data_IF_129293431597
#
_entry.id   IF_129293431597
#
_cell.length_a   1.000
_cell.length_b   1.000
_cell.length_c   1.000
_cell.angle_alpha   90.00
_cell.angle_beta   90.00
_cell.angle_gamma   90.00
#
_symmetry.space_group_name_H-M   'P 1'
#
loop_
_entity.id
_entity.type
_entity.pdbx_description
1 polymer ?
#
# COMPACT_ATOMS: atom_id res chain seq x y z
N UNK A 1 11.82 5.29 29.04
CA UNK A 1 11.11 5.29 27.26
C UNK A 1 10.02 5.24 27.44
N UNK A 2 8.98 5.72 26.83
CA UNK A 2 7.90 6.23 26.64
C UNK A 2 6.95 4.94 26.07
N UNK A 3 5.50 4.42 26.05
CA UNK A 3 5.27 3.01 26.19
C UNK A 3 5.08 3.13 24.86
N UNK A 4 5.07 3.53 23.66
CA UNK A 4 5.46 3.20 22.41
C UNK A 4 6.97 3.57 21.97
N UNK A 5 7.65 3.91 22.31
CA UNK A 5 9.05 4.54 21.58
C UNK A 5 9.31 3.33 20.51
N UNK A 6 9.34 2.45 21.10
CA UNK A 6 9.75 1.33 20.01
C UNK A 6 9.10 1.09 18.76
N UNK A 7 7.77 1.68 18.85
CA UNK A 7 6.87 1.36 16.90
C UNK A 7 6.86 2.99 16.76
N UNK A 8 6.75 3.53 17.54
CA UNK A 8 6.13 5.01 16.55
C UNK A 8 6.74 5.79 16.55
N UNK A 9 6.26 6.62 15.11
CA UNK A 9 6.97 7.43 14.07
C UNK A 9 7.61 8.70 15.06
N UNK A 10 8.77 9.61 13.84
CA UNK A 10 9.22 10.19 14.90
C UNK A 10 8.84 11.48 15.32
N UNK A 11 8.85 12.47 16.23
CA UNK A 11 8.56 13.37 16.42
C UNK A 11 8.93 14.92 15.74
N UNK A 12 7.68 15.91 15.88
CA UNK A 12 8.79 16.88 15.43
C UNK A 12 10.12 17.66 16.12
N UNK A 13 10.43 17.35 17.29
CA UNK A 13 11.56 17.50 18.36
C UNK A 13 12.64 16.84 17.44
N UNK A 14 12.75 15.69 16.75
CA UNK A 14 13.22 14.49 16.55
C UNK A 14 14.29 14.73 14.55
N UNK A 15 12.99 15.71 14.41
CA UNK A 15 13.35 15.91 12.40
C UNK A 15 14.85 16.47 12.40
N UNK A 16 15.08 17.28 13.08
CA UNK A 16 16.50 17.96 12.72
C UNK A 16 17.64 16.82 12.47
N UNK A 17 17.80 16.55 13.90
CA UNK A 17 18.80 15.41 14.38
C UNK A 17 18.52 14.03 13.35
N UNK A 18 17.68 13.50 13.02
CA UNK A 18 17.69 12.62 12.14
C UNK A 18 17.35 12.98 10.67
N UNK A 19 17.59 13.74 10.43
CA UNK A 19 17.72 15.04 8.87
C UNK A 19 19.42 14.74 8.75
N UNK A 20 19.75 15.55 9.84
CA UNK A 20 21.38 15.82 10.00
C UNK A 20 22.18 14.12 9.53
N UNK A 21 21.52 13.16 10.73
CA UNK A 21 22.27 11.83 10.24
C UNK A 21 22.29 10.98 9.10
N UNK A 22 20.45 10.73 8.72
CA UNK A 22 20.34 10.62 7.22
C UNK A 22 21.13 11.48 6.16
N UNK A 23 21.98 12.76 6.12
CA UNK A 23 22.49 13.32 4.82
C UNK A 23 23.99 12.89 5.19
N UNK A 24 24.47 12.10 6.34
CA UNK A 24 26.04 11.76 6.38
C UNK A 24 25.97 10.48 6.55
N UNK A 25 24.88 9.70 5.86
CA UNK A 25 24.30 8.36 5.98
C UNK A 25 25.32 7.53 4.30
N UNK A 26 26.40 7.08 3.96
CA UNK A 26 26.71 6.97 3.36
C UNK A 26 26.27 5.85 2.04
N UNK A 27 25.56 5.38 2.68
CA UNK A 27 24.69 4.55 1.97
C UNK A 27 23.33 5.04 1.46
N UNK A 28 22.75 5.82 2.21
CA UNK A 28 21.69 6.58 1.46
C UNK A 28 22.18 7.42 0.69
N UNK A 29 23.80 8.11 0.90
CA UNK A 29 23.89 9.21 -0.49
C UNK A 29 24.05 8.64 -1.48
N UNK A 30 24.84 6.97 -1.06
CA UNK A 30 25.56 6.65 -2.23
C UNK A 30 23.88 5.83 -3.52
N UNK A 31 23.05 5.13 -2.06
CA UNK A 31 22.03 5.21 -3.31
C UNK A 31 20.80 6.22 -4.08
N UNK A 32 21.12 7.47 -3.20
CA UNK A 32 20.51 8.52 -4.17
C UNK A 32 21.12 8.87 -5.31
N UNK A 33 22.39 8.70 -5.35
CA UNK A 33 23.78 9.00 -6.21
C UNK A 33 22.96 8.12 -7.58
N UNK A 34 23.04 7.00 -7.34
CA UNK A 34 22.66 5.93 -8.21
C UNK A 34 21.20 6.31 -9.05
N UNK A 35 20.51 6.44 -7.87
CA UNK A 35 18.97 6.77 -8.85
C UNK A 35 18.96 8.19 -9.52
N UNK A 36 19.42 9.12 -9.00
CA UNK A 36 19.58 10.66 -9.62
C UNK A 36 20.75 10.85 -10.58
N UNK A 37 21.48 10.28 -10.73
CA UNK A 37 22.58 9.99 -11.57
C UNK A 37 23.71 8.17 -12.29
N UNK A 38 22.72 7.48 -12.68
CA UNK A 38 22.58 6.30 -12.89
C UNK A 38 23.81 6.11 -13.93
N UNK A 39 23.72 6.89 -15.05
CA UNK A 39 25.29 6.91 -15.75
C UNK A 39 26.82 7.64 -15.01
N UNK A 40 26.49 8.34 -14.56
CA UNK A 40 27.52 8.77 -13.58
C UNK A 40 28.48 7.89 -12.43
N UNK A 41 27.30 7.70 -11.63
CA UNK A 41 27.32 6.92 -10.17
C UNK A 41 28.35 6.07 -9.98
N UNK A 42 29.23 5.45 -11.38
CA UNK A 42 30.09 4.95 -11.41
C UNK A 42 31.51 5.07 -11.15
N UNK A 43 31.96 5.93 -12.76
CA UNK A 43 33.32 6.70 -12.75
C UNK A 43 33.50 8.09 -11.58
N UNK A 44 32.21 8.77 -11.24
CA UNK A 44 32.37 10.06 -10.91
C UNK A 44 31.87 9.83 -9.06
N UNK A 45 31.32 8.96 -8.82
CA UNK A 45 30.23 8.29 -7.59
C UNK A 45 31.09 9.04 -6.55
N UNK A 46 32.41 9.11 -6.23
CA UNK A 46 32.92 9.57 -5.75
C UNK A 46 33.26 11.54 -5.17
N UNK A 47 33.08 12.01 -6.39
CA UNK A 47 33.09 13.60 -6.21
C UNK A 47 31.32 13.74 -6.34
N UNK A 48 30.69 13.27 -6.93
CA UNK A 48 29.21 13.20 -7.01
C UNK A 48 28.68 13.46 -5.09
N UNK A 49 28.95 11.95 -4.59
CA UNK A 49 28.38 12.25 -3.08
C UNK A 49 28.69 13.21 -1.92
N UNK A 50 29.77 13.70 -2.14
CA UNK A 50 30.22 15.09 -0.86
C UNK A 50 29.03 15.93 -1.75
N UNK A 51 28.83 16.75 -3.03
CA UNK A 51 27.85 17.73 -3.91
C UNK A 51 26.78 17.18 -3.08
N UNK A 52 25.98 16.18 -3.44
CA UNK A 52 25.03 15.62 -3.20
C UNK A 52 24.40 15.67 -1.57
N UNK A 53 25.65 15.25 -0.64
CA UNK A 53 25.59 15.60 0.37
C UNK A 53 24.79 17.00 0.86
N UNK A 54 25.93 18.03 0.46
CA UNK A 54 25.75 19.32 0.85
C UNK A 54 24.50 20.14 0.11
N UNK A 55 24.25 19.21 -1.07
CA UNK A 55 23.21 19.98 -1.61
C UNK A 55 21.46 19.68 -0.46
N UNK A 56 21.87 18.33 -0.15
CA UNK A 56 20.67 17.89 0.44
C UNK A 56 20.33 18.66 1.90
N UNK A 57 21.87 18.92 2.56
CA UNK A 57 21.98 19.88 3.75
C UNK A 57 21.82 21.22 3.70
N UNK A 58 21.71 22.06 2.11
CA UNK A 58 21.67 23.06 2.27
C UNK A 58 20.00 23.37 1.94
N UNK A 59 19.16 22.43 1.00
CA UNK A 59 17.94 22.34 0.76
C UNK A 59 16.77 22.08 1.87
N UNK A 60 17.75 20.77 2.48
CA UNK A 60 16.50 20.99 3.74
C UNK A 60 17.30 21.62 4.82
N UNK A 61 17.84 22.43 4.96
CA UNK A 61 18.02 23.29 5.88
C UNK A 61 17.00 24.57 6.26
N UNK A 62 16.67 24.08 8.31
CA UNK A 62 15.37 24.70 8.61
C UNK A 62 14.26 24.12 8.52
N UNK A 63 13.88 22.96 8.36
CA UNK A 63 13.42 22.00 8.59
C UNK A 63 13.03 21.53 10.03
N UNK A 64 11.60 21.73 10.47
CA UNK A 64 12.27 21.43 11.96
C UNK A 64 10.73 20.74 12.48
N UNK A 65 10.03 20.02 11.45
CA UNK A 65 8.84 19.36 11.25
C UNK A 65 8.24 18.36 10.12
N UNK A 66 7.93 17.54 10.87
CA UNK A 66 7.37 16.65 9.32
C UNK A 66 6.65 16.86 8.68
N UNK A 67 5.78 18.18 8.84
CA UNK A 67 4.66 18.85 8.05
C UNK A 67 5.89 19.28 6.99
N UNK A 68 6.49 20.22 7.10
CA UNK A 68 7.65 21.03 6.64
C UNK A 68 8.50 19.89 5.76
N UNK A 69 8.83 18.75 6.18
CA UNK A 69 9.42 17.80 5.45
C UNK A 69 8.78 17.40 4.40
N UNK A 70 7.29 17.28 4.84
CA UNK A 70 5.92 16.61 3.66
C UNK A 70 5.68 17.50 2.57
N UNK A 71 5.92 18.90 3.06
CA UNK A 71 5.31 20.06 2.05
C UNK A 71 7.15 20.13 1.32
N UNK A 72 8.22 20.23 1.75
CA UNK A 72 9.24 20.20 0.43
C UNK A 72 8.84 19.02 -0.07
N UNK A 73 9.10 17.86 0.00
CA UNK A 73 8.82 16.60 -0.54
C UNK A 73 8.09 16.21 -1.24
N UNK A 74 6.77 17.26 -1.43
CA UNK A 74 5.49 17.19 -2.34
C UNK A 74 5.75 17.37 -3.84
N UNK A 75 6.34 18.25 -4.20
CA UNK A 75 6.80 18.39 -5.80
C UNK A 75 7.23 17.04 -6.39
N UNK A 76 8.17 16.47 -5.66
CA UNK A 76 8.88 15.34 -5.78
C UNK A 76 7.86 14.11 -5.95
N UNK A 77 7.03 13.73 -4.89
CA UNK A 77 5.97 13.14 -5.00
C UNK A 77 5.20 13.17 -6.37
N UNK A 78 4.75 14.26 -6.30
CA UNK A 78 3.98 15.21 -7.19
C UNK A 78 4.03 14.45 -8.72
N UNK A 79 4.95 15.13 -8.97
CA UNK A 79 5.82 14.56 -10.38
C UNK A 79 6.40 13.33 -10.52
N UNK A 80 6.33 12.11 -9.33
CA UNK A 80 6.84 10.89 -9.61
C UNK A 80 5.11 10.12 -9.55
N UNK A 81 4.18 10.69 -9.05
CA UNK A 81 2.50 9.94 -9.49
C UNK A 81 2.27 9.94 -10.60
N UNK A 82 2.44 11.05 -11.15
CA UNK A 82 2.08 11.91 -12.28
C UNK A 82 2.71 11.00 -14.12
N UNK A 83 4.03 11.33 -13.12
CA UNK A 83 5.02 10.34 -14.66
C UNK A 83 5.19 8.89 -14.40
N UNK A 84 4.90 8.29 -13.73
CA UNK A 84 4.29 6.76 -13.24
C UNK A 84 3.23 6.35 -13.77
N UNK A 85 2.18 7.03 -13.91
CA UNK A 85 0.65 6.64 -14.24
C UNK A 85 0.12 7.61 -15.30
N UNK A 86 -1.38 6.97 -15.99
CA UNK A 86 -1.79 7.35 -17.37
C UNK A 86 -3.05 8.76 -16.19
N UNK A 87 -2.71 8.81 -15.24
CA UNK A 87 -3.75 9.77 -13.90
C UNK A 87 -4.12 8.86 -13.14
N UNK A 88 -3.85 9.46 -11.87
CA UNK A 88 -4.42 8.98 -10.94
C UNK A 88 -6.13 9.77 -10.53
N UNK A 89 -6.91 9.13 -9.97
CA UNK A 89 -8.36 9.51 -9.94
C UNK A 89 -8.48 9.05 -8.17
N UNK A 90 -9.54 9.90 -7.55
CA UNK A 90 -10.01 9.96 -5.92
C UNK A 90 -11.23 9.84 -6.34
N UNK A 91 -11.72 9.26 -5.68
CA UNK A 91 -13.26 9.14 -5.24
C UNK A 91 -13.85 9.05 -3.17
N UNK A 92 -14.88 10.33 -3.08
CA UNK A 92 -15.08 9.31 -1.40
C UNK A 92 -14.13 10.49 0.05
N UNK A 93 -13.61 11.32 -1.02
CA UNK A 93 -12.36 11.83 -0.40
C UNK A 93 -12.88 13.08 0.39
N UNK A 94 -13.71 13.61 -0.75
CA UNK A 94 -14.74 14.86 -0.21
C UNK A 94 -15.52 14.25 1.06
N UNK A 95 -15.97 13.26 1.55
CA UNK A 95 -16.99 12.49 2.37
C UNK A 95 -16.08 12.95 3.69
N UNK A 96 -14.52 12.66 3.98
CA UNK A 96 -13.65 12.93 5.22
C UNK A 96 -13.56 14.35 5.26
N UNK A 97 -14.37 14.32 6.96
CA UNK A 97 -14.19 15.77 7.74
C UNK A 97 -12.64 16.36 8.27
N UNK A 98 -12.58 17.15 7.83
CA UNK A 98 -11.02 18.04 8.44
C UNK A 98 -11.15 17.98 10.40
N UNK A 99 -10.28 17.48 11.06
CA UNK A 99 -10.00 17.40 11.78
C UNK A 99 -10.55 16.04 12.61
N UNK A 100 -10.84 14.94 11.92
CA UNK A 100 -11.33 13.89 12.55
C UNK A 100 -9.88 12.69 11.96
N UNK A 101 -10.05 12.09 12.64
CA UNK A 101 -8.99 10.91 12.25
C UNK A 101 -9.35 9.40 12.55
N UNK A 102 -9.36 9.27 10.95
CA UNK A 102 -9.37 7.59 10.58
C UNK A 102 -9.02 6.57 10.17
N UNK A 103 -9.39 5.29 10.50
CA UNK A 103 -8.55 4.24 10.22
C UNK A 103 -8.53 3.63 8.91
N UNK A 104 -7.47 4.28 7.96
CA UNK A 104 -7.99 3.73 6.44
C UNK A 104 -7.32 1.99 6.71
N UNK A 105 -8.16 1.39 5.71
CA UNK A 105 -8.15 -0.03 5.60
C UNK A 105 -7.96 -0.27 4.21
N UNK A 106 -6.98 -0.92 3.62
CA UNK A 106 -7.01 -0.75 2.50
C UNK A 106 -6.74 -2.24 2.03
N UNK A 107 -7.53 -2.26 0.44
CA UNK A 107 -5.99 -3.38 -0.15
C UNK A 107 -4.78 -3.31 -0.24
N UNK A 108 -3.60 -4.15 -0.91
CA UNK A 108 -2.63 -4.34 -0.68
C UNK A 108 -1.98 -4.67 -2.03
N UNK A 109 -1.21 -4.08 -3.00
CA UNK A 109 -0.89 -4.63 -4.28
C UNK A 109 0.30 -3.86 -4.14
N UNK A 110 1.50 -2.75 -4.09
CA UNK A 110 2.57 -2.31 -3.85
C UNK A 110 2.65 -1.81 -2.35
N UNK A 111 3.82 -2.30 -2.18
CA UNK A 111 4.41 -2.09 -1.24
C UNK A 111 4.30 -0.70 -0.53
N UNK A 112 4.68 0.15 -1.38
CA UNK A 112 5.29 1.82 -0.58
C UNK A 112 4.26 2.93 -2.04
N UNK A 113 3.65 2.59 -3.07
CA UNK A 113 2.79 3.26 -3.21
C UNK A 113 1.18 3.17 -3.12
N UNK A 114 1.00 1.77 -2.31
CA UNK A 114 -0.27 1.97 -1.93
C UNK A 114 -0.46 3.13 -0.44
N UNK A 115 0.10 3.44 0.08
CA UNK A 115 0.21 4.03 1.26
C UNK A 115 0.30 5.84 0.77
N UNK A 116 1.03 5.72 -0.52
CA UNK A 116 1.65 6.86 -1.20
C UNK A 116 0.15 7.77 -1.57
N UNK A 117 0.06 6.97 -2.77
CA UNK A 117 -1.41 7.81 -3.12
C UNK A 117 -2.74 7.71 -2.02
N UNK A 118 -2.31 6.96 -0.86
CA UNK A 118 -3.55 7.69 -0.22
C UNK A 118 -3.59 9.19 0.96
N UNK A 119 -2.17 8.72 1.09
CA UNK A 119 -1.38 10.50 1.76
C UNK A 119 -1.30 11.53 0.67
N UNK A 120 -1.17 11.52 -0.29
CA UNK A 120 -1.17 12.34 -1.72
C UNK A 120 -2.84 12.88 -1.81
N UNK A 121 -3.76 11.63 -1.91
CA UNK A 121 -5.35 11.76 -1.92
C UNK A 121 -5.20 12.85 -0.85
N UNK A 122 -5.44 12.31 0.57
CA UNK A 122 -6.01 13.08 1.91
C UNK A 122 -4.65 14.71 2.00
N UNK A 123 -3.76 14.59 1.97
CA UNK A 123 -2.97 15.70 1.47
C UNK A 123 -3.68 16.88 0.93
N UNK A 124 -3.83 16.67 -0.50
CA UNK A 124 -4.27 17.26 -1.75
C UNK A 124 -6.27 18.23 -1.14
N UNK A 125 -6.52 16.95 -0.23
CA UNK A 125 -7.83 17.32 0.30
C UNK A 125 -7.54 18.10 1.53
N UNK A 126 -6.66 19.10 1.80
CA UNK A 126 -6.24 19.46 3.16
C UNK A 126 -6.62 18.79 4.39
N UNK A 127 -6.07 17.72 4.59
CA UNK A 127 -6.24 16.39 5.67
C UNK A 127 -4.80 16.05 5.93
N UNK A 128 -4.69 16.15 7.48
CA UNK A 128 -3.55 15.11 7.53
C UNK A 128 -2.84 14.36 7.32
N UNK A 129 -1.60 13.36 6.86
CA UNK A 129 -1.47 12.60 5.99
C UNK A 129 -1.40 11.53 7.08
N UNK A 130 -1.92 10.60 6.68
CA UNK A 130 -2.14 9.48 8.39
C UNK A 130 -0.60 9.20 8.08
N UNK A 131 -0.49 8.27 9.45
CA UNK A 131 0.31 7.31 10.29
C UNK A 131 0.42 5.76 9.35
N UNK A 132 1.50 5.47 8.73
CA UNK A 132 1.50 4.04 7.80
C UNK A 132 2.07 3.23 9.00
N UNK A 133 1.13 1.98 8.59
CA UNK A 133 1.67 0.46 9.32
C UNK A 133 3.23 -0.13 8.28
N UNK A 134 3.65 -0.09 8.87
CA UNK A 134 5.45 -0.84 7.76
C UNK A 134 5.58 -1.98 8.71
N UNK A 135 5.95 -2.95 8.40
CA UNK A 135 6.65 -4.08 9.03
C UNK A 135 7.77 -3.80 8.67
N UNK A 136 8.61 -4.68 9.82
CA UNK A 136 9.74 -4.64 10.37
C UNK A 136 10.96 -5.27 8.89
N UNK A 137 10.18 -6.23 8.26
CA UNK A 137 11.20 -6.96 7.65
C UNK A 137 11.16 -5.99 6.25
N UNK A 138 11.33 -5.01 5.97
CA UNK A 138 11.66 -3.66 5.00
C UNK A 138 12.64 -2.74 5.58
N UNK A 139 12.98 -2.61 7.35
CA UNK A 139 14.13 -1.90 7.88
C UNK A 139 15.35 -2.64 8.24
N UNK A 140 15.70 -3.39 7.22
CA UNK A 140 17.14 -4.01 7.10
C UNK A 140 18.10 -2.85 6.88
N UNK A 141 17.99 -1.91 6.88
CA UNK A 141 19.50 -0.82 6.57
C UNK A 141 18.99 0.15 7.81
N UNK A 142 19.74 0.84 8.67
CA UNK A 142 19.14 2.14 9.44
C UNK A 142 18.28 3.04 8.71
N UNK A 143 18.96 3.67 7.36
CA UNK A 143 18.95 4.89 6.80
C UNK A 143 17.05 4.59 5.93
N UNK A 144 17.00 3.79 6.03
CA UNK A 144 15.25 2.95 5.60
C UNK A 144 14.17 2.99 6.97
N UNK A 145 15.33 2.81 8.21
CA UNK A 145 13.97 3.17 9.12
C UNK A 145 14.13 4.72 9.41
N UNK A 146 15.01 4.90 9.40
CA UNK A 146 14.64 6.70 9.73
C UNK A 146 13.84 7.13 8.82
N UNK A 147 14.24 6.95 7.31
CA UNK A 147 13.13 7.71 6.55
C UNK A 147 12.05 7.05 6.50
N UNK A 148 11.81 6.01 6.91
CA UNK A 148 10.40 5.70 7.13
C UNK A 148 9.62 5.96 8.10
N UNK A 149 10.33 5.71 9.08
CA UNK A 149 10.26 7.12 11.06
C UNK A 149 9.54 8.62 10.31
N UNK A 150 10.58 9.06 9.45
CA UNK A 150 10.45 10.50 9.44
C UNK A 150 8.90 10.32 8.40
N UNK A 151 8.64 9.59 7.39
CA UNK A 151 7.45 10.15 6.99
C UNK A 151 5.98 9.45 8.02
N UNK A 152 6.48 9.79 8.99
CA UNK A 152 4.80 9.07 9.81
C UNK A 152 5.04 7.79 9.84
N UNK A 153 5.52 6.67 9.66
CA UNK A 153 5.48 5.19 9.48
C UNK A 153 6.00 4.57 10.65
N UNK A 154 4.75 3.75 11.37
CA UNK A 154 5.19 2.89 12.68
C UNK A 154 5.56 1.51 12.79
N UNK A 155 5.86 1.24 13.16
CA UNK A 155 6.68 -0.72 12.81
C UNK A 155 5.80 -1.35 13.29
N UNK A 156 5.32 -2.67 12.39
CA UNK A 156 4.56 -3.91 13.00
C UNK A 156 6.05 -4.77 13.00
N UNK A 157 5.77 -5.66 14.01
CA UNK A 157 6.85 -6.85 14.07
C UNK A 157 6.30 -7.86 13.34
N UNK A 158 6.75 -8.60 12.38
CA UNK A 158 6.36 -9.74 11.72
C UNK A 158 7.01 -11.13 12.24
N UNK A 159 8.29 -10.97 12.56
CA UNK A 159 8.81 -12.31 12.62
C UNK A 159 9.66 -12.87 13.78
N UNK A 160 8.42 -12.71 14.73
CA UNK A 160 8.63 -12.97 16.19
C UNK A 160 8.51 -14.45 16.61
N UNK A 161 9.01 -15.74 16.69
CA UNK A 161 9.33 -16.60 17.20
C UNK A 161 7.94 -17.26 18.21
N UNK A 162 8.23 -16.58 19.20
CA UNK A 162 7.46 -16.79 20.86
C UNK A 162 5.96 -16.47 20.90
N UNK A 163 4.91 -17.63 20.78
CA UNK A 163 3.84 -16.60 21.02
C UNK A 163 3.33 -15.74 22.37
N UNK A 164 4.07 -15.23 23.34
CA UNK A 164 3.99 -14.68 24.00
C UNK A 164 4.23 -13.20 23.38
N UNK A 165 5.31 -13.00 22.96
CA UNK A 165 6.17 -12.23 22.42
C UNK A 165 5.31 -11.36 20.86
N UNK A 166 4.65 -12.64 20.53
CA UNK A 166 3.56 -12.00 19.10
C UNK A 166 2.27 -11.58 19.98
N UNK A 167 1.98 -11.82 21.08
CA UNK A 167 0.79 -11.20 21.66
C UNK A 167 1.17 -10.08 22.47
N UNK A 168 1.99 -10.02 23.06
CA UNK A 168 2.51 -8.32 23.28
C UNK A 168 2.85 -7.52 22.45
N UNK A 169 3.07 -7.87 21.18
CA UNK A 169 3.15 -6.94 19.76
C UNK A 169 2.17 -7.22 19.57
N UNK A 170 1.32 -7.59 19.43
CA UNK A 170 -0.28 -7.33 18.81
C UNK A 170 -0.82 -6.19 20.36
N UNK A 171 -0.79 -6.41 20.80
CA UNK A 171 -1.80 -6.00 22.21
C UNK A 171 -0.83 -4.51 21.97
N UNK A 172 0.36 -4.07 21.71
CA UNK A 172 1.24 -2.59 21.93
C UNK A 172 0.59 -2.08 20.82
N UNK A 173 0.80 -2.83 19.37
CA UNK A 173 0.15 -2.70 18.41
C UNK A 173 -1.81 -1.70 18.42
N UNK A 174 -2.19 -2.81 18.62
CA UNK A 174 -3.65 -2.49 19.14
C UNK A 174 -3.54 -0.86 20.03
N UNK A 175 -2.75 -0.91 20.94
CA UNK A 175 -3.02 0.07 22.01
C UNK A 175 -2.43 1.48 21.40
N UNK A 176 -1.34 1.67 20.35
CA UNK A 176 -0.99 2.69 19.52
C UNK A 176 -2.09 2.74 18.42
N UNK A 177 -2.30 1.97 17.94
CA UNK A 177 -3.32 2.48 16.65
C UNK A 177 -4.50 3.13 17.46
N UNK A 178 -5.52 2.51 18.95
CA UNK A 178 -6.31 2.86 19.44
C UNK A 178 -5.90 4.36 19.85
N UNK A 179 -4.76 5.16 20.47
CA UNK A 179 -3.84 5.73 21.08
C UNK A 179 -3.91 7.30 19.51
N UNK A 180 -3.32 6.54 19.08
CA UNK A 180 -3.08 7.41 17.50
C UNK A 180 -4.61 8.15 16.89
N UNK A 181 -5.83 7.34 16.79
CA UNK A 181 -7.12 7.67 17.08
C UNK A 181 -7.80 8.33 18.01
N UNK A 182 -8.07 8.06 19.00
CA UNK A 182 -8.59 8.83 20.26
C UNK A 182 -8.09 9.72 21.05
N UNK A 183 -6.71 9.66 20.67
CA UNK A 183 -6.07 10.59 21.90
C UNK A 183 -5.54 11.59 20.59
N UNK A 184 -4.26 11.15 19.82
CA UNK A 184 -3.84 12.05 19.33
C UNK A 184 -4.55 13.08 17.82
N UNK A 185 -5.62 12.30 17.56
CA UNK A 185 -6.50 12.65 16.48
C UNK A 185 -5.73 12.71 15.13
N UNK A 186 -4.40 11.71 15.38
CA UNK A 186 -3.85 11.41 14.00
C UNK A 186 -4.34 9.76 13.29
N UNK A 187 -4.92 9.93 11.80
CA UNK A 187 -5.39 9.02 11.05
C UNK A 187 -4.55 7.99 11.09
N UNK A 188 -4.15 6.63 10.52
CA UNK A 188 -3.62 5.78 10.14
C UNK A 188 -4.00 5.03 8.87
N UNK A 189 -3.06 4.63 7.98
CA UNK A 189 -3.22 3.76 6.93
C UNK A 189 -2.65 2.64 7.53
N UNK A 190 -3.52 1.34 7.08
CA UNK A 190 -2.59 -0.02 7.49
C UNK A 190 -3.57 -0.89 5.91
N UNK A 191 -2.36 -2.14 6.01
CA UNK A 191 -3.41 -3.20 4.76
C UNK A 191 -4.42 -3.96 5.16
N UNK A 192 -4.97 -4.20 4.73
CA UNK A 192 -6.30 -5.42 5.41
C UNK A 192 -5.92 -6.86 5.35
N UNK A 193 -4.81 -6.79 5.06
CA UNK A 193 -4.64 -8.33 5.06
C UNK A 193 -2.78 -8.24 5.39
N UNK A 194 -2.21 -9.36 5.71
CA UNK A 194 -0.37 -9.53 5.80
C UNK A 194 -0.28 -9.87 4.78
N UNK A 195 1.09 -8.45 3.90
CA UNK A 195 1.54 -8.65 2.89
C UNK A 195 0.59 -8.35 1.56
N UNK A 196 1.31 -8.29 0.22
CA UNK A 196 0.65 -7.29 -0.83
C UNK A 196 -0.19 -8.85 -1.47
N UNK A 197 -1.41 -8.57 -1.70
CA UNK A 197 -1.80 -9.68 -2.98
C UNK A 197 -0.97 -9.84 -3.59
N UNK A 198 -1.48 -11.29 -4.44
CA UNK A 198 -0.34 -11.81 -5.32
C UNK A 198 -1.18 -12.46 -6.53
N UNK A 199 -2.26 -12.76 -5.95
CA UNK A 199 -3.77 -13.64 -7.48
C UNK A 199 -4.54 -12.28 -7.42
N UNK A 200 -4.50 -11.02 -6.86
CA UNK A 200 -6.00 -10.20 -6.96
C UNK A 200 -6.58 -10.43 -6.16
N UNK A 201 -6.76 -11.29 -5.03
CA UNK A 201 -8.12 -11.67 -4.59
C UNK A 201 -8.02 -10.99 -3.03
N UNK A 202 -8.26 -9.65 -3.62
CA UNK A 202 -8.17 -8.74 -1.76
C UNK A 202 -9.21 -9.23 -0.88
N UNK A 203 -8.94 -10.02 -0.56
CA UNK A 203 -9.70 -10.81 1.22
C UNK A 203 -9.24 -9.97 2.55
N UNK A 204 -9.89 -9.60 3.32
CA UNK A 204 -9.30 -9.49 4.95
C UNK A 204 -9.26 -10.33 5.41
N UNK A 205 -7.65 -10.03 6.75
CA UNK A 205 -7.51 -10.86 7.24
C UNK A 205 -8.36 -10.85 8.81
N UNK A 206 -9.64 -11.24 9.05
CA UNK A 206 -10.30 -11.23 10.54
C UNK A 206 -9.14 -11.34 11.80
N UNK A 207 -7.81 -11.97 11.45
CA UNK A 207 -6.86 -11.63 12.55
C UNK A 207 -6.30 -10.08 13.00
N UNK A 208 -6.29 -9.48 11.63
CA UNK A 208 -5.96 -7.69 11.89
C UNK A 208 -6.90 -7.01 12.75
N UNK A 209 -8.70 -7.40 12.42
CA UNK A 209 -9.70 -6.77 13.11
C UNK A 209 -9.11 -7.33 14.17
N UNK A 210 -9.44 -8.73 14.51
CA UNK A 210 -9.26 -8.75 15.89
C UNK A 210 -8.13 -7.77 16.88
N UNK A 211 -6.90 -8.06 16.40
CA UNK A 211 -5.78 -7.22 17.05
C UNK A 211 -6.15 -5.53 16.70
N UNK A 212 -7.19 -5.04 16.11
CA UNK A 212 -7.45 -3.79 16.43
C UNK A 212 -8.19 -3.60 17.84
N UNK A 213 -8.75 -4.85 18.43
CA UNK A 213 -9.43 -4.62 19.67
C UNK A 213 -8.97 -5.14 20.72
N UNK A 214 -7.57 -5.76 20.58
CA UNK A 214 -7.17 -6.53 21.87
C UNK A 214 -6.56 -5.49 22.91
N UNK A 215 -6.29 -4.25 22.34
CA UNK A 215 -6.35 -3.35 24.04
C UNK A 215 -7.11 -2.86 24.91
N UNK A 216 -7.97 -3.18 24.51
CA UNK A 216 -9.68 -2.60 24.80
C UNK A 216 -10.51 -4.12 24.51
N UNK A 217 -10.11 -5.40 24.93
CA UNK A 217 -10.63 -6.38 25.44
C UNK A 217 -12.10 -6.37 25.74
N UNK A 218 -11.72 -5.72 27.04
CA UNK A 218 -12.86 -5.75 28.12
C UNK A 218 -14.19 -4.39 27.67
N UNK A 219 -14.08 -4.42 26.40
CA UNK A 219 -15.03 -3.05 25.41
C UNK A 219 -15.84 -4.19 24.76
N UNK A 220 -17.07 -3.64 24.69
CA UNK A 220 -17.89 -4.53 22.99
C UNK A 220 -16.91 -4.59 22.01
N UNK A 221 -16.48 -5.44 20.89
CA UNK A 221 -15.67 -5.04 19.94
C UNK A 221 -16.48 -4.10 18.87
N UNK A 222 -18.22 -3.83 18.80
CA UNK A 222 -18.37 -2.85 17.99
C UNK A 222 -18.68 -1.57 18.45
N UNK A 223 -17.96 -1.30 19.83
CA UNK A 223 -17.98 -0.04 19.90
C UNK A 223 -16.46 0.53 19.73
N UNK A 224 -15.22 -0.18 20.05
CA UNK A 224 -14.30 -0.32 19.74
C UNK A 224 -14.34 -0.27 18.48
N UNK A 225 -14.63 -0.91 17.35
CA UNK A 225 -14.79 -0.17 16.00
C UNK A 225 -15.19 0.96 15.63
N UNK A 226 -16.41 1.20 16.37
CA UNK A 226 -16.87 2.60 15.73
C UNK A 226 -16.09 3.79 16.69
N UNK A 227 -15.36 3.48 17.43
CA UNK A 227 -14.75 4.39 17.88
C UNK A 227 -12.97 4.37 17.03
N UNK A 228 -12.54 3.63 15.74
CA UNK A 228 -11.58 3.44 15.46
C UNK A 228 -12.00 4.83 13.95
N UNK A 229 -13.54 4.58 14.02
CA UNK A 229 -13.60 5.48 12.34
C UNK A 229 -13.04 4.79 11.23
N UNK A 230 -13.31 3.31 10.79
CA UNK A 230 -13.09 2.83 9.99
C UNK A 230 -13.32 3.11 8.43
N UNK A 231 -12.62 3.30 7.97
CA UNK A 231 -13.17 3.90 6.02
C UNK A 231 -12.07 2.37 5.15
N UNK A 232 -12.76 2.06 4.96
CA UNK A 232 -12.63 1.43 3.77
C UNK A 232 -11.35 1.70 2.67
N UNK A 233 -10.38 1.49 1.58
CA UNK A 233 -10.23 2.17 0.77
C UNK A 233 -9.83 0.85 0.04
N UNK A 234 -10.26 1.21 -1.64
CA UNK A 234 -9.84 0.57 -2.86
C UNK A 234 -8.59 1.35 -3.16
N UNK A 235 -7.72 0.80 -3.67
CA UNK A 235 -6.58 1.48 -4.24
C UNK A 235 -6.48 0.01 -5.90
N UNK A 236 -6.75 0.93 -6.51
CA UNK A 236 -7.19 -0.06 -8.24
C UNK A 236 -6.04 0.36 -9.37
N UNK A 237 -5.67 -0.72 -9.79
CA UNK A 237 -4.29 -0.21 -10.68
C UNK A 237 -4.67 -0.71 -12.11
N UNK A 238 -4.70 -0.07 -13.18
CA UNK A 238 -4.61 -0.61 -14.37
C UNK A 238 -3.83 -1.73 -14.46
N UNK A 239 -2.11 -1.47 -14.17
CA UNK A 239 -1.26 -2.51 -13.94
C UNK A 239 -0.66 -2.49 -12.97
N UNK A 240 -0.49 -3.77 -12.67
CA UNK A 240 0.63 -3.82 -11.50
C UNK A 240 2.10 -3.89 -12.07
N UNK A 241 2.67 -2.78 -11.81
CA UNK A 241 4.75 -3.02 -11.72
C UNK A 241 5.37 -4.57 -11.62
N UNK A 242 4.66 -4.82 -10.83
CA UNK A 242 5.36 -6.52 -10.28
C UNK A 242 4.33 -7.56 -10.68
N UNK A 243 3.52 -7.42 -11.37
CA UNK A 243 2.73 -8.85 -11.80
C UNK A 243 3.62 -9.93 -12.34
N UNK A 244 4.44 -9.58 -13.36
CA UNK A 244 5.27 -10.67 -13.63
C UNK A 244 5.72 -11.58 -12.35
N UNK A 245 6.95 -10.70 -11.49
CA UNK A 245 7.11 -11.46 -10.14
C UNK A 245 5.94 -11.72 -9.35
N UNK A 246 4.77 -11.36 -9.64
CA UNK A 246 4.02 -12.28 -8.62
C UNK A 246 3.45 -13.56 -9.14
N UNK A 247 3.55 -13.30 -10.71
CA UNK A 247 3.06 -15.04 -11.22
C UNK A 247 4.14 -15.61 -11.12
N UNK A 248 4.97 -15.36 -10.87
CA UNK A 248 6.37 -16.18 -10.82
C UNK A 248 5.96 -17.02 -9.62
N UNK A 249 5.92 -15.95 -8.46
CA UNK A 249 6.13 -16.26 -6.93
C UNK A 249 4.47 -17.46 -6.65
N UNK A 250 4.06 -17.52 -7.78
CA UNK A 250 2.48 -18.15 -7.53
C UNK A 250 2.71 -19.28 -8.08
N UNK A 251 3.39 -19.56 -9.66
CA UNK A 251 3.77 -20.24 -10.10
C UNK A 251 4.32 -21.42 -9.37
N UNK A 252 5.62 -20.99 -8.85
CA UNK A 252 6.75 -21.54 -8.16
C UNK A 252 5.89 -22.30 -6.60
N UNK A 253 5.21 -21.72 -6.02
CA UNK A 253 4.15 -22.07 -4.77
C UNK A 253 3.75 -23.28 -4.72
N UNK A 254 2.73 -23.10 -6.43
CA UNK A 254 1.95 -24.14 -7.28
C UNK A 254 2.46 -25.22 -7.12
N UNK A 255 4.16 -25.47 -7.88
CA UNK A 255 4.29 -26.11 -8.51
C UNK A 255 5.47 -27.02 -7.47
N UNK A 256 6.29 -26.16 -6.04
CA UNK A 256 7.35 -26.69 -5.17
C UNK A 256 6.28 -27.02 -4.11
N UNK A 257 5.58 -26.49 -3.81
CA UNK A 257 4.98 -26.16 -2.19
C UNK A 257 5.16 -25.13 -1.51
N UNK A 258 6.09 -24.21 -1.83
CA UNK A 258 6.63 -22.67 -1.20
C UNK A 258 8.01 -22.74 -1.84
N UNK A 259 7.86 -21.01 -1.39
CA UNK A 259 8.67 -19.58 -1.81
C UNK A 259 9.54 -18.72 -0.86
N UNK A 260 10.59 -18.96 -1.03
CA UNK A 260 11.58 -18.12 -0.22
C UNK A 260 12.04 -17.08 -0.69
N UNK A 261 11.85 -15.97 -0.57
CA UNK A 261 12.35 -14.71 -0.90
C UNK A 261 13.84 -14.68 -1.24
N UNK A 262 14.20 -13.98 -2.27
CA UNK A 262 15.62 -14.12 -2.91
C UNK A 262 15.85 -12.40 -1.89
N UNK A 263 17.49 -12.29 -1.37
CA UNK A 263 17.60 -11.08 -0.44
C UNK A 263 17.53 -10.34 -2.17
N UNK A 264 17.19 -8.95 -1.42
CA UNK A 264 16.79 -7.98 -2.08
C UNK A 264 15.44 -7.90 -3.33
N UNK A 265 14.27 -8.69 -2.85
CA UNK A 265 13.09 -9.08 -3.98
C UNK A 265 12.65 -7.85 -3.69
N UNK A 266 12.05 -7.14 -1.96
CA UNK A 266 11.70 -6.71 -1.95
C UNK A 266 11.95 -4.99 -2.03
N UNK A 267 13.47 -4.77 -1.93
CA UNK A 267 14.36 -3.80 -2.56
C UNK A 267 13.48 -3.44 -4.25
N UNK A 268 13.99 -4.47 -4.49
CA UNK A 268 13.45 -4.69 -6.47
C UNK A 268 12.29 -4.76 -6.58
N UNK A 269 11.41 -4.95 -5.86
CA UNK A 269 9.82 -4.56 -5.61
C UNK A 269 9.29 -3.28 -5.47
N UNK A 270 9.91 -2.80 -4.67
CA UNK A 270 9.66 -1.13 -3.89
C UNK A 270 10.24 -0.61 -5.36
N UNK A 271 11.45 -0.50 -5.94
CA UNK A 271 11.72 0.33 -6.75
C UNK A 271 10.91 0.27 -8.06
N UNK A 272 10.55 -1.07 -8.69
CA UNK A 272 9.38 -1.60 -9.78
C UNK A 272 8.10 -0.61 -9.42
N UNK A 273 7.84 -1.01 -7.94
CA UNK A 273 6.37 -0.14 -7.98
C UNK A 273 6.24 1.31 -8.09
N UNK A 274 7.83 1.47 -7.63
CA UNK A 274 8.02 3.60 -8.01
C UNK A 274 7.88 3.90 -9.33
N UNK A 275 9.06 3.05 -10.15
CA UNK A 275 9.32 3.51 -11.20
C UNK A 275 8.35 2.73 -12.55
N UNK A 276 7.89 1.55 -12.27
CA UNK A 276 7.24 0.90 -13.47
C UNK A 276 5.86 1.45 -13.85
N UNK A 277 5.28 0.86 -14.75
CA UNK A 277 4.17 1.35 -15.70
C UNK A 277 3.21 0.68 -15.31
N UNK A 278 2.18 1.83 -14.42
CA UNK A 278 0.66 1.29 -13.94
C UNK A 278 -0.76 1.38 -14.76
N UNK A 279 -0.47 1.93 -15.89
CA UNK A 279 -1.56 2.40 -16.18
C UNK A 279 -2.11 3.32 -15.66
N UNK A 280 -3.84 3.74 -15.10
CA UNK A 280 -4.58 4.55 -14.87
C UNK A 280 -4.45 3.88 -13.14
N UNK A 281 -4.77 4.84 -12.16
CA UNK A 281 -4.65 4.51 -10.79
C UNK A 281 -6.03 5.34 -10.31
N UNK A 282 -6.78 4.30 -9.26
CA UNK A 282 -8.06 5.01 -9.01
C UNK A 282 -7.92 4.43 -7.46
N UNK A 283 -8.42 5.69 -6.32
CA UNK A 283 -8.23 5.41 -4.73
C UNK A 283 -9.68 5.74 -4.63
N UNK A 284 -10.28 5.18 -4.04
CA UNK A 284 -12.11 5.20 -3.35
C UNK A 284 -11.57 4.89 -2.42
N UNK A 285 -12.42 5.89 -1.48
CA UNK A 285 -12.45 6.34 -0.05
C UNK A 285 -13.97 5.84 0.74
N UNK A 286 -14.05 4.38 0.86
CA UNK A 286 -15.41 3.90 1.25
C UNK A 286 -15.85 5.34 2.30
N UNK A 287 -17.27 4.93 2.89
CA UNK A 287 -17.83 5.26 3.77
C UNK A 287 -17.66 4.66 5.28
N UNK A 288 -17.40 5.20 5.80
CA UNK A 288 -17.28 5.03 7.28
C UNK A 288 -18.12 3.66 7.50
N UNK A 289 -17.27 2.81 8.28
CA UNK A 289 -18.29 1.60 8.83
C UNK A 289 -18.99 1.56 9.98
N UNK A 290 -19.94 2.42 9.87
CA UNK A 290 -21.26 2.60 11.55
C UNK A 290 -22.18 1.62 11.53
N UNK A 291 -21.84 0.45 11.11
CA UNK A 291 -23.43 -0.57 11.06
C UNK A 291 -22.16 -1.50 12.24
N UNK A 292 -23.11 -1.81 13.06
CA UNK A 292 -23.07 -2.50 14.17
C UNK A 292 -22.26 -4.19 13.82
N UNK A 293 -20.96 -4.25 13.08
CA UNK A 293 -20.48 -5.33 12.95
C UNK A 293 -20.36 -6.28 14.79
N UNK A 294 -21.18 -7.05 15.06
CA UNK A 294 -20.67 -7.69 16.36
C UNK A 294 -19.35 -8.93 16.42
N UNK A 295 -18.94 -8.47 15.48
CA UNK A 295 -17.50 -9.72 15.35
C UNK A 295 -16.30 -9.27 14.21
N UNK A 296 -15.27 -9.58 14.17
CA UNK A 296 -14.50 -9.66 13.31
C UNK A 296 -14.63 -10.51 12.13
N UNK A 297 -15.28 -11.15 11.95
CA UNK A 297 -15.41 -11.96 11.05
C UNK A 297 -16.77 -11.53 10.10
N UNK A 298 -18.41 -10.47 10.33
CA UNK A 298 -18.57 -9.77 10.27
C UNK A 298 -17.99 -8.70 9.68
N UNK A 299 -17.40 -8.16 10.49
CA UNK A 299 -16.65 -7.04 10.10
C UNK A 299 -15.25 -7.66 8.68
N UNK A 300 -15.16 -8.57 8.59
CA UNK A 300 -14.35 -8.70 7.49
C UNK A 300 -14.77 -8.95 6.22
N UNK A 301 -16.43 -9.60 6.52
CA UNK A 301 -17.10 -9.27 5.28
C UNK A 301 -17.72 -8.14 4.73
N UNK A 302 -17.41 -7.52 5.83
CA UNK A 302 -18.27 -5.62 5.45
C UNK A 302 -17.15 -5.34 4.68
N UNK A 303 -15.87 -4.88 5.43
CA UNK A 303 -14.30 -4.73 4.99
C UNK A 303 -14.26 -5.45 3.30
N UNK A 304 -14.65 -6.12 2.99
CA UNK A 304 -14.56 -7.22 1.50
C UNK A 304 -15.31 -6.63 0.84
N UNK A 305 -16.35 -6.62 1.19
CA UNK A 305 -18.23 -6.05 0.66
C UNK A 305 -17.62 -4.69 -0.18
N UNK A 306 -17.01 -3.86 0.93
CA UNK A 306 -16.91 -2.53 0.59
C UNK A 306 -15.42 -2.11 -0.49
N UNK A 307 -14.46 -2.77 0.14
CA UNK A 307 -12.97 -2.75 -1.02
C UNK A 307 -13.07 -3.56 -2.64
N UNK A 308 -13.89 -4.88 -2.42
CA UNK A 308 -14.36 -5.16 -3.74
C UNK A 308 -15.10 -4.40 -5.09
N UNK A 309 -16.09 -3.76 -3.94
CA UNK A 309 -17.04 -3.16 -4.96
C UNK A 309 -16.56 -2.02 -5.42
N UNK A 310 -15.83 -1.05 -4.61
CA UNK A 310 -14.81 -0.25 -3.94
C UNK A 310 -13.65 -0.14 -5.54
N UNK A 311 -13.18 -1.77 -5.87
CA UNK A 311 -12.61 -1.64 -6.79
C UNK A 311 -12.42 -1.14 -8.49
N UNK A 312 -12.26 -0.11 -8.64
CA UNK A 312 -12.63 0.32 -10.33
C UNK A 312 -12.10 -0.66 -11.20
N UNK A 313 -13.07 -1.07 -11.87
CA UNK A 313 -12.11 -2.27 -13.09
C UNK A 313 -11.85 -1.25 -14.00
N UNK A 314 -10.67 -2.05 -14.80
CA UNK A 314 -10.07 -1.53 -16.07
C UNK A 314 -10.16 -2.32 -17.49
N UNK A 315 -10.65 -2.07 -18.62
CA UNK A 315 -10.27 -2.73 -19.39
C UNK A 315 -9.49 -4.20 -19.46
N UNK A 316 -8.72 -3.95 -18.84
CA UNK A 316 -7.27 -5.52 -19.30
C UNK A 316 -7.88 -6.33 -17.99
N UNK A 317 -8.70 -6.51 -17.01
CA UNK A 317 -9.39 -7.15 -15.79
C UNK A 317 -10.27 -7.40 -16.77
N UNK A 318 -11.03 -7.24 -17.86
CA UNK A 318 -12.44 -7.80 -18.85
C UNK A 318 -11.60 -8.74 -19.61
N UNK A 319 -10.52 -8.10 -20.28
CA UNK A 319 -9.66 -9.43 -20.82
C UNK A 319 -9.31 -10.14 -20.21
N UNK A 320 -8.38 -10.05 -19.04
CA UNK A 320 -7.77 -11.34 -18.50
C UNK A 320 -8.97 -12.12 -18.09
N UNK A 321 -9.98 -11.75 -17.16
CA UNK A 321 -11.37 -12.54 -17.10
C UNK A 321 -12.09 -13.45 -18.23
N UNK A 322 -12.17 -12.76 -18.71
CA UNK A 322 -12.65 -13.37 -20.38
C UNK A 322 -11.70 -14.66 -20.94
N UNK A 323 -10.33 -14.46 -20.52
CA UNK A 323 -9.10 -15.58 -20.82
C UNK A 323 -9.06 -16.35 -19.92
N UNK A 324 -9.91 -16.27 -19.18
CA UNK A 324 -9.49 -17.39 -17.18
C UNK A 324 -10.24 -18.56 -17.35
N UNK A 325 -9.48 -19.62 -17.61
CA UNK A 325 -10.34 -20.80 -17.65
C UNK A 325 -11.01 -20.79 -16.01
N UNK A 326 -10.61 -20.56 -15.05
CA UNK A 326 -11.58 -20.54 -13.62
C UNK A 326 -12.59 -19.25 -14.26
N UNK A 327 -12.94 -18.72 -14.78
CA UNK A 327 -14.44 -18.07 -14.68
C UNK A 327 -15.50 -18.83 -14.37
N UNK A 328 -15.94 -17.90 -13.69
CA UNK A 328 -17.72 -18.36 -13.41
C UNK A 328 -18.88 -17.63 -14.70
N UNK A 329 -18.94 -18.77 -15.90
CA UNK A 329 -19.85 -18.32 -16.83
C UNK A 329 -21.02 -17.87 -16.46
N UNK A 330 -21.39 -18.00 -15.22
CA UNK A 330 -23.20 -18.16 -14.77
C UNK A 330 -22.88 -16.76 -13.85
N UNK A 331 -21.96 -15.61 -13.81
CA UNK A 331 -21.66 -14.47 -13.47
C UNK A 331 -22.71 -13.46 -14.57
N UNK A 332 -23.17 -12.63 -14.33
CA UNK A 332 -23.63 -11.63 -15.35
C UNK A 332 -22.08 -10.22 -15.40
N UNK A 333 -21.35 -10.96 -16.29
CA UNK A 333 -20.23 -9.97 -16.83
C UNK A 333 -21.13 -9.42 -17.77
N UNK A 334 -21.05 -8.20 -18.03
CA UNK A 334 -21.45 -7.33 -19.23
C UNK A 334 -19.98 -7.89 -20.39
N UNK A 335 -20.31 -7.27 -21.53
CA UNK A 335 -19.21 -8.05 -22.52
C UNK A 335 -18.17 -6.42 -22.82
N UNK A 336 -17.35 -6.41 -23.03
CA UNK A 336 -16.24 -5.36 -22.46
C UNK A 336 -16.76 -4.26 -23.47
N UNK A 337 -16.86 -4.37 -24.97
CA UNK A 337 -17.31 -3.18 -25.89
C UNK A 337 -18.52 -2.72 -25.64
N UNK A 338 -19.55 -3.35 -24.09
CA UNK A 338 -20.57 -2.66 -24.04
C UNK A 338 -20.41 -1.62 -22.27
N UNK A 339 -19.17 -1.84 -21.94
CA UNK A 339 -18.58 -0.78 -21.17
C UNK A 339 -17.50 0.24 -21.36
N UNK A 340 -16.71 0.51 -22.56
CA UNK A 340 -15.64 1.05 -22.99
C UNK A 340 -15.61 1.35 -24.43
N UNK A 341 -15.02 2.19 -24.65
CA UNK A 341 -14.68 2.77 -26.10
C UNK A 341 -13.87 1.88 -26.85
N UNK A 342 -14.21 1.93 -27.86
CA UNK A 342 -13.03 0.98 -29.15
C UNK A 342 -11.64 1.44 -29.04
N UNK A 343 -10.94 2.60 -29.00
CA UNK A 343 -9.83 2.88 -28.77
C UNK A 343 -9.24 2.47 -27.57
N UNK A 344 -9.84 2.65 -26.60
CA UNK A 344 -9.41 2.08 -24.81
C UNK A 344 -9.26 0.52 -24.98
N UNK A 345 -10.00 -0.01 -25.22
CA UNK A 345 -9.84 -1.55 -25.93
C UNK A 345 -8.82 -2.07 -26.64
N UNK A 346 -8.82 -1.17 -27.92
CA UNK A 346 -7.75 -1.55 -28.61
C UNK A 346 -5.72 -1.43 -27.68
N UNK A 347 -6.03 0.00 -26.97
CA UNK A 347 -4.86 -0.08 -26.12
C UNK A 347 -4.38 -1.03 -25.37
N UNK A 348 -5.10 -1.22 -24.38
CA UNK A 348 -5.63 -2.19 -23.64
C UNK A 348 -5.11 -3.56 -23.96
N UNK A 349 -5.77 -3.99 -25.13
CA UNK A 349 -5.32 -5.43 -25.34
C UNK A 349 -4.06 -5.18 -25.99
N UNK A 350 -3.64 -4.41 -27.01
CA UNK A 350 -2.11 -4.25 -27.23
C UNK A 350 -1.18 -4.40 -26.27
N UNK A 351 -0.87 -3.33 -24.72
CA UNK A 351 -0.64 -3.64 -23.53
C UNK A 351 -0.69 -5.18 -22.85
N UNK A 352 -1.90 -5.57 -22.44
CA UNK A 352 -2.24 -6.97 -22.32
C UNK A 352 -1.01 -7.56 -23.03
N UNK A 353 -1.31 -7.63 -24.21
CA UNK A 353 -0.56 -8.44 -25.35
C UNK A 353 1.01 -8.93 -24.80
N UNK A 354 1.25 -7.31 -24.65
CA UNK A 354 3.15 -6.95 -24.12
C UNK A 354 3.20 -7.65 -23.11
N UNK A 355 2.46 -7.57 -21.88
CA UNK A 355 2.73 -7.87 -20.68
C UNK A 355 2.20 -10.28 -20.51
N UNK A 356 1.39 -10.55 -21.84
CA UNK A 356 1.64 -12.23 -21.68
C UNK A 356 2.95 -12.47 -22.94
N UNK A 357 3.06 -12.01 -23.84
CA UNK A 357 4.26 -12.31 -24.76
C UNK A 357 5.71 -11.56 -23.57
N UNK A 358 5.93 -11.14 -22.39
CA UNK A 358 7.18 -10.83 -21.69
C UNK A 358 6.69 -12.14 -20.53
N UNK A 359 5.62 -12.49 -20.18
CA UNK A 359 5.33 -13.66 -19.40
C UNK A 359 5.72 -15.06 -19.72
N UNK A 360 6.60 -15.97 -18.80
CA UNK A 360 6.90 -17.28 -19.25
C UNK A 360 5.60 -17.99 -19.61
N UNK A 361 5.43 -18.71 -20.53
CA UNK A 361 4.08 -19.60 -20.36
C UNK A 361 3.74 -20.37 -19.38
N UNK A 362 4.23 -20.77 -18.81
CA UNK A 362 4.22 -21.71 -17.27
C UNK A 362 3.49 -20.49 -16.28
N UNK A 363 4.00 -19.33 -16.57
CA UNK A 363 4.05 -18.60 -15.40
C UNK A 363 1.97 -17.41 -16.04
N UNK A 364 1.66 -17.91 -17.29
CA UNK A 364 0.79 -16.90 -18.43
C UNK A 364 -0.97 -17.28 -16.93
N UNK A 365 -1.47 -18.29 -16.59
CA UNK A 365 -2.31 -18.89 -15.93
C UNK A 365 -2.04 -17.77 -14.65
N UNK A 366 -1.33 -17.53 -13.85
CA UNK A 366 -1.44 -17.05 -12.79
C UNK A 366 -1.37 -15.11 -12.98
N UNK A 367 -0.55 -14.60 -14.24
CA UNK A 367 -0.58 -13.66 -14.42
C UNK A 367 -2.21 -12.84 -14.65
N UNK A 368 -2.67 -14.07 -15.91
CA UNK A 368 -4.35 -13.94 -15.63
C UNK A 368 -5.02 -13.98 -14.77
N UNK A 369 -4.95 -14.94 -13.41
CA UNK A 369 -5.98 -14.73 -12.70
C UNK A 369 -5.77 -13.57 -11.88
N UNK A 370 -4.45 -12.71 -11.43
CA UNK A 370 -4.14 -11.25 -10.94
C UNK A 370 -5.45 -10.41 -11.21
N UNK A 371 -5.45 -10.40 -12.88
CA UNK A 371 -6.50 -9.49 -13.28
C UNK A 371 -8.04 -10.17 -13.58
N UNK A 372 -7.96 -11.17 -13.10
CA UNK A 372 -9.33 -11.48 -13.30
C UNK A 372 -10.24 -11.99 -12.00
N UNK A 373 -9.76 -12.14 -10.88
CA UNK A 373 -10.03 -12.04 -9.58
C UNK A 373 -11.06 -10.57 -9.39
N UNK A 374 -10.43 -9.69 -9.61
CA UNK A 374 -11.37 -8.63 -9.68
C UNK A 374 -12.23 -8.33 -10.01
N UNK A 375 -12.71 -8.99 -11.13
CA UNK A 375 -14.06 -8.80 -12.02
C UNK A 375 -14.45 -10.20 -11.16
N UNK A 376 -14.09 -11.39 -10.86
CA UNK A 376 -15.05 -12.17 -10.38
C UNK A 376 -15.58 -11.43 -9.21
N UNK A 377 -14.79 -10.78 -7.87
CA UNK A 377 -15.23 -10.65 -6.61
C UNK A 377 -16.18 -9.65 -6.12
N UNK A 378 -15.81 -8.64 -7.78
CA UNK A 378 -16.99 -7.57 -7.80
C UNK A 378 -18.07 -7.98 -8.14
N UNK A 379 -18.27 -8.98 -9.30
CA UNK A 379 -19.33 -9.48 -10.09
C UNK A 379 -20.05 -10.27 -8.71
N UNK A 380 -19.39 -11.36 -7.84
CA UNK A 380 -20.18 -12.34 -7.05
C UNK A 380 -20.73 -11.44 -5.92
N UNK A 381 -19.82 -10.48 -5.26
CA UNK A 381 -20.36 -9.37 -4.56
C UNK A 381 -21.54 -9.15 -4.53
N UNK A 382 -22.07 -8.13 -5.64
CA UNK A 382 -23.16 -7.46 -6.33
C UNK A 382 -23.96 -8.43 -6.26
N UNK A 383 -23.59 -9.44 -6.82
CA UNK A 383 -24.47 -10.89 -6.96
C UNK A 383 -25.26 -11.34 -5.58
N UNK A 384 -24.66 -11.20 -4.59
CA UNK A 384 -24.60 -11.63 -3.38
C UNK A 384 -24.42 -12.93 -3.11
N UNK A 385 -23.85 -13.15 -4.03
CA UNK A 385 -22.99 -14.83 -3.64
C UNK A 385 -21.52 -15.08 -3.06
N UNK A 386 -21.32 -15.72 -2.28
CA UNK A 386 -19.88 -16.29 -1.66
C UNK A 386 -18.36 -15.93 -2.70
N UNK A 387 -18.15 -15.65 -1.95
CA UNK A 387 -16.49 -14.97 -2.77
C UNK A 387 -15.72 -16.17 -2.56
#
# INVERSE_FOLDING_TARGET
>A
MGEFEAIRPYDDAEVPAVLARLFADPAFIGTLTRYRFPRLAGPLGWLLRPVIAHRLRREFQGIESVHALQDKIEPYVDTTIERATDGVTYSGVDRLKPGGAYLFVANHRDIVMDPAFVNYAVYHAGIPTPRIAIGDNLLQKPFVSDLMRLNKSFIVHRNLAGRREKLAAYQLLSAYINHSIREDGQSIWIAQAEGRAKDGDDRTDSAILKMFHMSRKDEAFADVVRDLHIVPVSISYEYDPCDQAKARELYIRATTGGYEKAPGEDDASIALGITGYKGRVHVAFGGEIVDEAVDAKQLAAEMDRRILTGYRLFPVHYLAYAMWEGRDEALAVPALESLFGAEEIARARAEWQRRLNACPEAHRPWLVLQYANPVRNQYRTQAGLPL
#
